data_IF_846275187454
#
_entry.id   IF_846275187454
#
_cell.length_a   1.000
_cell.length_b   1.000
_cell.length_c   1.000
_cell.angle_alpha   90.00
_cell.angle_beta   90.00
_cell.angle_gamma   90.00
#
_symmetry.space_group_name_H-M   'P 1'
#
loop_
_entity.id
_entity.type
_entity.pdbx_description
1 polymer ?
#
# COMPACT_ATOMS: atom_id res chain seq x y z
N UNK A 1 -2.72 -6.19 13.57
CA UNK A 1 -3.02 -4.59 13.69
C UNK A 1 -3.77 -4.53 12.18
N UNK A 2 -4.38 -3.12 12.17
CA UNK A 2 -4.61 -2.97 10.93
C UNK A 2 -3.91 -1.54 10.58
N UNK A 3 -3.59 -1.46 9.30
CA UNK A 3 -3.54 -0.61 8.84
C UNK A 3 -4.89 0.20 7.55
N UNK A 4 -4.90 1.59 7.21
CA UNK A 4 -6.05 1.96 6.62
C UNK A 4 -4.95 2.68 5.41
N UNK A 5 -4.74 2.10 4.25
CA UNK A 5 -4.23 2.14 3.23
C UNK A 5 -5.10 3.39 2.29
N UNK A 6 -4.63 4.38 1.71
CA UNK A 6 -5.04 5.19 1.16
C UNK A 6 -4.87 5.30 -0.24
N UNK A 7 -6.04 5.42 -1.15
CA UNK A 7 -5.33 5.07 -2.47
C UNK A 7 -5.67 5.91 -3.63
N UNK A 8 -4.33 6.15 -4.04
CA UNK A 8 -4.37 7.25 -4.96
C UNK A 8 -3.85 6.73 -6.64
N UNK A 9 -4.52 7.55 -8.00
CA UNK A 9 -4.30 7.14 -9.10
C UNK A 9 -4.92 5.89 -9.64
N UNK A 10 -3.92 4.63 -9.74
CA UNK A 10 -4.19 3.42 -10.37
C UNK A 10 -4.16 2.45 -9.18
N UNK A 11 -4.04 3.08 -8.11
CA UNK A 11 -3.85 1.61 -6.84
C UNK A 11 -5.60 2.11 -6.40
N UNK A 12 -6.41 2.55 -7.04
CA UNK A 12 -7.81 3.31 -6.63
C UNK A 12 -8.97 1.74 -7.21
N UNK A 13 -8.17 0.74 -8.21
CA UNK A 13 -9.09 0.10 -8.10
C UNK A 13 -8.94 -1.04 -7.13
N UNK A 14 -8.12 -1.14 -6.25
CA UNK A 14 -7.85 -1.99 -5.31
C UNK A 14 -9.08 -2.23 -3.76
N UNK A 15 -9.92 -1.01 -3.68
CA UNK A 15 -11.33 -0.55 -3.09
C UNK A 15 -12.01 0.39 -3.41
N UNK A 16 -13.33 -0.10 -3.05
CA UNK A 16 -14.07 0.69 -4.27
C UNK A 16 -14.16 2.17 -3.36
N UNK A 17 -13.81 2.05 -2.10
CA UNK A 17 -14.02 2.89 -0.96
C UNK A 17 -12.65 4.42 -0.64
N UNK A 18 -11.97 3.92 -1.87
CA UNK A 18 -10.54 4.62 -1.55
C UNK A 18 -9.74 4.83 -0.86
N UNK A 19 -9.99 3.56 0.03
CA UNK A 19 -9.50 3.09 1.46
C UNK A 19 -9.28 1.57 1.25
N UNK A 20 -8.41 0.99 1.75
CA UNK A 20 -7.99 -0.30 1.55
C UNK A 20 -7.30 -0.67 2.73
N UNK A 21 -8.67 -1.83 3.89
CA UNK A 21 -8.24 -1.92 5.18
C UNK A 21 -7.06 -3.10 5.14
N UNK A 22 -6.19 -3.60 5.39
CA UNK A 22 -4.58 -4.05 5.24
C UNK A 22 -4.44 -4.85 6.51
N UNK A 23 -4.73 -6.01 7.01
CA UNK A 23 -4.32 -7.03 7.74
C UNK A 23 -2.62 -6.81 8.06
N UNK A 24 -2.06 -6.81 9.17
CA UNK A 24 -0.71 -7.05 9.55
C UNK A 24 -0.34 -7.96 10.81
N UNK A 25 1.02 -8.11 10.78
CA UNK A 25 1.10 -8.56 11.76
C UNK A 25 1.70 -7.85 12.73
N UNK A 26 1.60 -7.44 14.51
CA UNK A 26 1.70 -6.21 14.91
C UNK A 26 3.87 -6.44 14.95
N UNK A 27 4.08 -5.16 15.04
CA UNK A 27 5.51 -4.41 14.70
C UNK A 27 5.94 -4.73 12.88
N UNK A 28 4.91 -4.44 12.44
CA UNK A 28 5.37 -4.65 10.91
C UNK A 28 5.83 -3.31 10.43
N UNK A 29 6.71 -3.27 8.74
CA UNK A 29 6.74 -2.10 8.79
C UNK A 29 6.49 -2.45 6.91
N UNK A 30 6.71 -1.04 6.51
CA UNK A 30 6.42 -0.71 5.28
C UNK A 30 7.04 -1.60 4.13
N UNK A 31 8.04 -2.73 4.50
CA UNK A 31 8.54 -3.74 3.65
C UNK A 31 7.41 -4.78 3.55
N UNK A 32 6.93 -4.89 4.97
CA UNK A 32 5.75 -5.94 5.09
C UNK A 32 4.73 -5.75 4.25
N UNK A 33 4.16 -4.23 4.53
CA UNK A 33 3.20 -3.75 3.68
C UNK A 33 3.29 -4.14 2.65
N UNK A 34 4.15 -3.61 1.79
CA UNK A 34 4.73 -4.08 -0.04
C UNK A 34 4.54 -5.50 -0.26
N UNK A 35 5.03 -6.49 0.58
CA UNK A 35 4.98 -8.59 0.56
C UNK A 35 3.28 -8.43 0.69
N UNK A 36 2.39 -7.71 1.22
CA UNK A 36 1.10 -7.75 1.70
C UNK A 36 0.47 -7.80 0.09
N UNK A 37 0.59 -6.43 0.23
CA UNK A 37 -0.14 -6.19 -0.91
C UNK A 37 0.37 -6.80 -2.55
N UNK A 38 1.55 -6.97 -2.69
CA UNK A 38 2.02 -8.40 -3.87
C UNK A 38 0.95 -9.63 -3.80
N UNK A 39 0.77 -10.17 -2.60
CA UNK A 39 0.04 -11.41 -2.15
C UNK A 39 -1.04 -10.83 -2.65
N UNK A 40 -1.87 -10.01 -2.17
CA UNK A 40 -2.98 -9.88 -2.71
C UNK A 40 -3.27 -9.20 -4.29
N UNK A 41 -2.75 -8.42 -4.51
CA UNK A 41 -2.40 -8.24 -6.38
C UNK A 41 -2.35 -9.38 -7.08
N UNK A 42 -1.30 -10.22 -7.21
CA UNK A 42 -1.46 -11.74 -7.58
C UNK A 42 -2.02 -12.56 -7.14
N UNK A 43 -3.41 -12.32 -6.20
CA UNK A 43 -4.11 -13.46 -5.93
C UNK A 43 -5.77 -13.14 -6.51
N UNK A 44 -5.86 -11.84 -6.74
CA UNK A 44 -7.22 -10.75 -7.28
C UNK A 44 -7.44 -10.27 -8.42
N UNK A 45 -5.98 -10.06 -8.56
CA UNK A 45 -5.66 -8.57 -9.76
C UNK A 45 -4.64 -9.18 -10.70
N UNK A 46 -4.41 -10.26 -10.80
CA UNK A 46 -3.09 -10.33 -11.34
C UNK A 46 -3.51 -10.67 -12.96
N UNK A 47 -4.33 -9.75 -13.72
CA UNK A 47 -4.47 -10.13 -15.25
C UNK A 47 -4.50 -8.39 -14.79
N UNK A 48 -4.19 -7.64 -13.79
CA UNK A 48 -4.24 -6.26 -13.75
C UNK A 48 -2.83 -5.23 -14.47
N UNK A 49 -2.59 -4.20 -14.44
CA UNK A 49 -1.29 -3.69 -14.77
C UNK A 49 -0.76 -3.36 -13.83
N UNK A 50 -1.33 -4.00 -12.14
CA UNK A 50 -0.49 -3.48 -11.24
C UNK A 50 0.36 -4.43 -10.58
N UNK A 51 0.90 -5.35 -10.90
CA UNK A 51 1.80 -6.43 -10.42
C UNK A 51 3.17 -5.75 -10.26
N UNK A 52 3.75 -4.45 -10.37
CA UNK A 52 4.96 -3.82 -10.18
C UNK A 52 4.12 -2.63 -9.31
N UNK A 53 3.33 -2.55 -9.02
CA UNK A 53 2.22 -1.25 -8.23
C UNK A 53 2.80 -1.19 -6.23
N UNK A 54 3.04 -2.58 -5.55
CA UNK A 54 3.72 -2.86 -4.53
C UNK A 54 4.91 -2.34 -4.83
N UNK A 55 5.88 -2.71 -4.91
CA UNK A 55 7.59 -2.31 -5.71
C UNK A 55 8.06 -1.08 -5.57
N UNK A 56 7.12 -0.18 -6.59
CA UNK A 56 7.38 0.76 -7.15
C UNK A 56 6.95 2.07 -6.81
N UNK A 57 5.56 1.65 -5.91
CA UNK A 57 5.05 2.98 -5.00
C UNK A 57 5.52 3.57 -4.51
N UNK A 58 5.26 5.03 -4.15
CA UNK A 58 5.43 5.77 -2.82
C UNK A 58 4.32 5.32 -1.40
N UNK A 59 5.08 5.48 -0.60
CA UNK A 59 4.50 5.24 0.90
C UNK A 59 4.64 6.60 1.28
N UNK A 60 3.10 7.22 2.03
CA UNK A 60 3.88 8.55 2.59
C UNK A 60 2.65 8.22 4.34
N UNK A 61 2.93 8.78 5.29
CA UNK A 61 2.72 8.75 6.63
C UNK A 61 1.42 9.83 6.79
N UNK A 62 0.74 10.02 7.75
CA UNK A 62 -0.39 11.16 7.93
C UNK A 62 -0.26 12.49 7.86
N UNK A 63 1.40 12.83 7.87
CA UNK A 63 1.86 14.07 7.85
C UNK A 63 2.51 14.39 6.39
N UNK A 64 2.38 13.52 5.58
CA UNK A 64 2.16 14.04 4.34
C UNK A 64 4.07 13.57 3.92
N UNK A 65 4.80 12.62 5.00
CA UNK A 65 6.10 12.73 4.43
C UNK A 65 6.47 11.24 4.09
N UNK A 66 7.41 11.23 2.85
CA UNK A 66 7.59 9.90 2.72
C UNK A 66 8.27 9.07 3.62
N UNK A 67 7.85 7.98 3.77
CA UNK A 67 8.41 7.02 4.54
C UNK A 67 9.01 5.55 4.28
N UNK A 68 10.33 5.64 4.44
CA UNK A 68 11.03 3.92 4.18
C UNK A 68 11.03 2.67 4.56
N UNK A 69 11.38 1.86 3.80
CA UNK A 69 10.75 0.28 4.13
C UNK A 69 10.69 0.11 5.74
N UNK A 70 11.53 0.80 5.77
CA UNK A 70 12.07 0.30 7.59
C UNK A 70 11.33 0.76 8.28
N UNK A 71 10.06 1.50 7.89
CA UNK A 71 9.46 2.71 8.80
C UNK A 71 8.11 2.03 10.19
N UNK A 72 8.08 1.79 10.92
CA UNK A 72 7.32 1.27 11.85
C UNK A 72 6.02 1.77 11.82
N UNK A 73 5.18 0.59 11.69
CA UNK A 73 3.53 0.92 11.32
C UNK A 73 2.88 1.17 12.95
N UNK A 74 1.98 1.35 13.03
CA UNK A 74 1.43 1.73 14.11
C UNK A 74 -0.23 1.12 13.51
N UNK A 75 -0.93 0.29 14.74
CA UNK A 75 -2.15 -0.21 14.73
C UNK A 75 -2.94 0.92 14.24
N UNK A 76 -4.16 0.85 13.10
CA UNK A 76 -4.92 2.05 12.76
C UNK A 76 -4.33 3.19 12.26
N UNK A 77 -3.27 2.88 11.56
CA UNK A 77 -2.66 4.54 11.62
C UNK A 77 -2.76 4.10 9.52
N UNK A 78 -3.44 5.53 8.98
CA UNK A 78 -3.21 5.86 7.62
C UNK A 78 -2.09 6.15 6.66
N UNK A 79 -1.86 5.33 5.65
CA UNK A 79 -1.03 5.20 4.97
C UNK A 79 -1.41 6.02 3.53
N UNK A 80 -0.89 6.59 2.82
CA UNK A 80 -1.16 6.53 1.38
C UNK A 80 -0.51 6.16 0.53
N UNK A 81 -0.74 5.46 -0.33
CA UNK A 81 -0.27 4.80 -1.51
C UNK A 81 -0.15 6.10 -2.62
N UNK A 82 1.45 5.80 -3.32
CA UNK A 82 1.14 6.95 -4.76
C UNK A 82 2.18 5.89 -5.72
N UNK A 83 1.33 5.65 -6.42
CA UNK A 83 1.75 5.05 -7.47
C UNK A 83 3.06 6.11 -8.32
N UNK A 84 3.88 5.34 -8.95
CA UNK A 84 4.74 5.93 -9.73
C UNK A 84 4.02 6.76 -10.99
N UNK A 85 4.24 7.80 -11.13
CA UNK A 85 3.78 8.85 -12.61
C UNK A 85 4.67 8.71 -13.78
N UNK A 86 3.69 8.39 -15.00
CA UNK A 86 4.56 7.94 -15.94
C UNK A 86 3.91 6.49 -16.48
N UNK A 87 3.14 5.80 -15.83
CA UNK A 87 2.73 4.90 -16.02
C UNK A 87 3.68 3.42 -15.69
N UNK A 88 4.97 3.99 -15.04
CA UNK A 88 5.50 2.97 -14.81
C UNK A 88 5.94 1.87 -15.27
#
# INVERSE_FOLDING_TARGET
MEIQLKLYGSSKILSDKEILNVQLPNNSNIQNLRNILTKIISEKYSKSNLNNLPRTAAFFSEKDEVVSDSYKLIDKEFISIIPPIGGG
#
